data_IF_169877874451
#
_entry.id   IF_169877874451
#
_cell.length_a   1.000
_cell.length_b   1.000
_cell.length_c   1.000
_cell.angle_alpha   90.00
_cell.angle_beta   90.00
_cell.angle_gamma   90.00
#
_symmetry.space_group_name_H-M   'P 1'
#
loop_
_entity.id
_entity.type
_entity.pdbx_description
1 polymer ?
#
# COMPACT_ATOMS: atom_id res chain seq x y z
N UNK A 1 -5.52 16.70 16.66
CA UNK A 1 -5.07 17.80 16.05
C UNK A 1 -5.43 17.67 14.58
N UNK A 2 -6.75 16.35 15.13
CA UNK A 2 -7.24 16.08 13.47
C UNK A 2 -6.79 15.54 12.52
N UNK A 3 -5.98 15.53 11.87
CA UNK A 3 -5.10 14.40 11.29
C UNK A 3 -5.51 12.78 11.47
N UNK A 4 -5.63 12.27 10.82
CA UNK A 4 -5.82 10.62 10.71
C UNK A 4 -4.97 10.41 9.75
N UNK A 5 -4.46 8.89 10.13
CA UNK A 5 -3.27 8.17 10.06
C UNK A 5 -3.81 6.67 9.99
N UNK A 6 -3.39 5.85 9.11
CA UNK A 6 -3.30 4.53 9.46
C UNK A 6 -2.07 4.08 9.75
N UNK A 7 -2.16 2.95 10.78
CA UNK A 7 -0.75 2.66 11.61
C UNK A 7 -1.01 1.37 12.03
N UNK A 8 0.12 0.66 11.13
CA UNK A 8 0.43 -1.23 11.21
C UNK A 8 0.66 -1.23 12.47
N UNK A 9 1.15 -2.49 12.62
CA UNK A 9 1.55 -3.64 13.52
C UNK A 9 3.03 -3.00 13.84
N UNK A 10 3.71 -2.47 12.83
CA UNK A 10 5.16 -1.83 13.43
C UNK A 10 5.18 -0.50 13.09
N UNK A 11 4.13 0.36 13.42
CA UNK A 11 3.87 1.68 13.73
C UNK A 11 4.15 2.58 12.66
N UNK A 12 4.47 1.94 11.61
CA UNK A 12 4.62 2.63 10.03
C UNK A 12 2.94 3.80 10.06
N UNK A 13 2.70 4.76 9.93
CA UNK A 13 2.02 5.95 9.72
C UNK A 13 1.87 5.93 8.29
N UNK A 14 0.77 5.68 7.58
CA UNK A 14 0.08 6.16 6.27
C UNK A 14 -0.75 7.30 6.61
N UNK A 15 -0.81 9.01 6.08
CA UNK A 15 -0.92 9.59 6.05
C UNK A 15 -3.10 9.56 5.58
N UNK A 16 -3.82 9.77 6.15
CA UNK A 16 -5.09 9.66 5.27
C UNK A 16 -5.83 10.81 5.28
N UNK A 17 -4.71 11.80 4.91
CA UNK A 17 -6.18 13.49 4.92
C UNK A 17 -6.37 13.69 3.81
N UNK A 18 -6.03 13.08 3.02
CA UNK A 18 -6.73 13.05 1.41
C UNK A 18 -8.30 12.27 1.27
N UNK A 19 -8.08 11.18 1.79
CA UNK A 19 -8.96 10.72 2.11
C UNK A 19 -10.62 11.06 2.35
N UNK A 20 -11.60 10.71 1.43
CA UNK A 20 -12.35 10.82 1.55
C UNK A 20 -13.81 10.12 2.18
N UNK A 21 -13.98 10.12 3.32
CA UNK A 21 -14.35 8.93 4.23
C UNK A 21 -16.03 9.32 4.12
N UNK A 22 -16.94 8.39 4.28
CA UNK A 22 -18.27 8.25 4.03
C UNK A 22 -18.83 9.46 5.55
N UNK A 23 -18.38 8.61 6.70
CA UNK A 23 -18.88 9.19 8.19
C UNK A 23 -17.33 9.76 8.75
N UNK A 24 -16.92 10.91 9.27
CA UNK A 24 -15.53 10.79 10.13
C UNK A 24 -15.86 10.68 11.42
N UNK A 25 -17.19 10.49 11.65
CA UNK A 25 -17.56 9.89 13.73
C UNK A 25 -17.08 9.26 14.05
N UNK A 26 -16.96 8.03 13.62
CA UNK A 26 -16.65 6.52 13.97
C UNK A 26 -15.19 6.63 13.62
N UNK A 27 -14.07 7.17 13.25
CA UNK A 27 -13.34 6.75 12.57
C UNK A 27 -11.75 6.20 13.68
N UNK A 28 -11.78 6.80 14.70
CA UNK A 28 -10.87 6.85 15.46
C UNK A 28 -10.73 5.53 16.36
N UNK A 29 -9.29 5.24 16.42
CA UNK A 29 -8.75 3.91 16.83
C UNK A 29 -9.71 2.51 16.38
N UNK A 30 -10.23 3.06 15.11
CA UNK A 30 -10.75 1.72 14.36
C UNK A 30 -10.08 0.95 13.19
N UNK A 31 -9.95 0.02 13.83
CA UNK A 31 -9.34 -1.61 12.72
C UNK A 31 -10.26 -0.90 11.10
N UNK A 32 -8.79 -1.29 10.25
CA UNK A 32 -9.99 -0.90 8.74
C UNK A 32 -8.47 -1.80 7.93
N UNK A 33 -9.35 -2.23 6.95
CA UNK A 33 -7.62 -2.51 6.04
C UNK A 33 -8.06 -1.90 4.82
N UNK A 34 -6.69 -1.48 4.42
CA UNK A 34 -5.98 -0.51 2.94
C UNK A 34 -6.54 -1.59 2.25
N UNK A 35 -6.66 -1.09 0.99
CA UNK A 35 -6.72 -1.64 -0.15
C UNK A 35 -6.10 -0.75 -0.79
N UNK A 36 -5.07 -1.28 -1.45
CA UNK A 36 -3.74 -0.46 -3.00
C UNK A 36 -3.91 -1.61 -3.71
N UNK A 37 -3.68 -0.55 -5.10
CA UNK A 37 -4.00 -1.78 -6.46
C UNK A 37 -2.64 -1.75 -7.08
N UNK A 38 -2.17 -3.23 -7.35
CA UNK A 38 -0.87 -3.39 -7.70
C UNK A 38 0.06 -2.08 -8.97
N UNK A 39 -0.89 -1.62 -9.61
CA UNK A 39 -0.62 -0.61 -10.38
C UNK A 39 -0.63 1.05 -10.06
N UNK A 40 -0.76 0.68 -8.71
CA UNK A 40 -1.25 2.18 -7.77
C UNK A 40 0.33 2.01 -7.09
N UNK A 41 1.21 0.94 -7.08
CA UNK A 41 2.59 0.85 -6.21
C UNK A 41 4.29 0.74 -7.52
N UNK A 42 4.46 2.07 -7.04
CA UNK A 42 5.74 2.35 -7.75
C UNK A 42 7.20 1.67 -7.31
N UNK A 43 7.96 1.80 -8.35
CA UNK A 43 9.43 1.26 -7.60
C UNK A 43 10.24 2.80 -7.43
N UNK A 44 9.72 3.70 -7.63
CA UNK A 44 10.20 4.94 -7.85
C UNK A 44 9.92 5.89 -7.81
N UNK A 45 10.19 6.90 -6.75
CA UNK A 45 9.00 7.83 -6.64
C UNK A 45 8.38 8.86 -8.07
N UNK A 46 7.24 9.22 -8.64
CA UNK A 46 6.70 9.69 -9.41
C UNK A 46 6.11 10.49 -8.65
N UNK A 47 5.88 11.09 -7.58
CA UNK A 47 4.78 12.39 -6.83
C UNK A 47 5.66 12.85 -5.74
N UNK A 48 5.80 13.94 -5.11
CA UNK A 48 5.92 14.50 -4.17
C UNK A 48 5.21 13.54 -2.67
N UNK A 49 4.07 13.69 -3.40
CA UNK A 49 3.30 13.21 -2.01
C UNK A 49 3.02 11.39 -1.81
N UNK A 50 3.78 11.01 -2.48
CA UNK A 50 4.23 9.29 -2.96
C UNK A 50 4.60 8.69 -1.38
N UNK A 51 4.13 7.94 -0.74
CA UNK A 51 4.44 7.38 0.44
C UNK A 51 5.39 6.07 0.30
N UNK A 52 6.48 6.55 0.94
CA UNK A 52 7.67 5.77 0.80
C UNK A 52 7.48 3.93 2.03
N UNK A 53 7.41 3.15 1.00
CA UNK A 53 7.68 1.85 2.66
C UNK A 53 8.64 0.99 2.30
N UNK A 54 9.11 0.00 3.27
CA UNK A 54 9.99 -0.71 2.70
C UNK A 54 9.61 -1.74 3.13
N UNK A 55 9.79 -2.93 2.11
CA UNK A 55 9.43 -4.37 1.70
C UNK A 55 10.20 -5.68 1.64
N UNK A 56 10.02 -6.71 1.38
CA UNK A 56 10.48 -7.37 1.07
C UNK A 56 9.76 -8.43 -0.03
N UNK A 57 10.53 -8.51 -1.12
CA UNK A 57 10.03 -9.43 -2.15
C UNK A 57 10.49 -10.64 -1.79
N UNK A 58 9.37 -11.03 -2.34
CA UNK A 58 8.88 -12.96 -1.79
C UNK A 58 9.17 -14.21 -3.35
N UNK A 59 8.24 -13.29 -4.37
CA UNK A 59 7.76 -13.84 -5.38
C UNK A 59 7.62 -13.10 -6.56
N UNK A 60 8.04 -13.69 -7.66
CA UNK A 60 7.90 -12.77 -9.17
C UNK A 60 7.30 -13.51 -10.32
N UNK A 61 6.28 -13.35 -10.60
CA UNK A 61 5.31 -14.03 -11.41
C UNK A 61 5.43 -12.79 -13.22
N UNK A 62 5.95 -13.64 -14.07
CA UNK A 62 5.82 -12.92 -15.48
C UNK A 62 4.75 -13.46 -16.35
N UNK A 63 3.76 -12.25 -16.77
CA UNK A 63 2.49 -12.19 -17.43
C UNK A 63 2.92 -11.36 -18.73
N UNK A 64 2.78 -11.89 -19.88
CA UNK A 64 3.50 -11.58 -20.84
C UNK A 64 4.52 -10.09 -20.67
N UNK A 65 4.41 -8.76 -21.07
CA UNK A 65 5.57 -8.09 -20.73
C UNK A 65 5.18 -7.18 -19.49
N UNK A 66 4.94 -7.55 -18.28
CA UNK A 66 4.57 -7.27 -16.91
C UNK A 66 4.65 -8.54 -16.12
N UNK A 67 5.29 -7.95 -14.84
CA UNK A 67 5.27 -9.35 -13.89
C UNK A 67 4.63 -8.54 -12.89
N UNK A 68 4.36 -9.47 -11.84
CA UNK A 68 3.28 -9.18 -10.70
C UNK A 68 4.37 -10.06 -8.93
N UNK A 69 4.75 -9.06 -8.70
CA UNK A 69 6.03 -9.43 -7.28
C UNK A 69 4.97 -9.33 -6.40
N UNK A 70 4.82 -10.47 -5.20
CA UNK A 70 4.53 -10.74 -4.17
C UNK A 70 5.46 -9.66 -2.95
N UNK A 71 5.27 -8.85 -2.10
CA UNK A 71 6.07 -8.28 -1.07
C UNK A 71 5.50 -8.64 0.45
N UNK A 72 6.27 -8.42 0.91
CA UNK A 72 6.32 -8.46 2.64
C UNK A 72 5.95 -7.19 3.02
N UNK A 73 5.30 -6.87 3.72
CA UNK A 73 4.78 -5.41 4.64
C UNK A 73 4.67 -5.44 5.71
N UNK A 74 5.63 -5.74 6.55
CA UNK A 74 5.13 -6.23 7.67
C UNK A 74 4.14 -6.92 8.36
N UNK A 75 4.79 -8.19 7.65
CA UNK A 75 3.57 -9.74 7.75
C UNK A 75 2.90 -9.58 6.96
N UNK A 76 2.24 -8.56 6.31
CA UNK A 76 1.15 -8.67 5.55
C UNK A 76 1.79 -8.59 3.57
N UNK A 77 1.02 -9.33 2.92
CA UNK A 77 1.08 -9.59 1.28
C UNK A 77 0.76 -8.10 0.56
N UNK A 78 1.71 -7.38 -0.25
CA UNK A 78 1.43 -6.65 -1.06
C UNK A 78 1.52 -7.02 -2.77
N UNK A 79 0.99 -6.48 -3.24
CA UNK A 79 1.14 -6.83 -5.04
C UNK A 79 1.69 -6.01 -5.34
N UNK A 80 2.67 -5.74 -6.12
CA UNK A 80 2.55 -4.94 -7.12
C UNK A 80 2.86 -5.23 -8.72
N UNK A 81 2.65 -4.23 -9.39
CA UNK A 81 2.66 -4.90 -11.20
C UNK A 81 3.73 -4.03 -11.71
N UNK A 82 4.53 -4.50 -12.11
CA UNK A 82 5.75 -3.52 -13.12
C UNK A 82 5.96 -4.20 -14.13
N UNK A 83 6.71 -3.36 -15.36
CA UNK A 83 7.83 -3.50 -16.39
C UNK A 83 8.08 -5.01 -15.92
N UNK A 84 7.81 -5.99 -17.12
CA UNK A 84 9.08 -7.12 -17.14
C UNK A 84 10.26 -6.73 -17.26
N UNK A 85 10.83 -5.46 -17.95
CA UNK A 85 12.11 -4.93 -17.92
C UNK A 85 13.11 -4.63 -16.79
N UNK A 86 11.88 -3.91 -15.75
CA UNK A 86 12.10 -3.82 -14.33
C UNK A 86 13.32 -5.03 -13.49
N UNK A 87 14.07 -5.02 -13.01
CA UNK A 87 14.84 -6.03 -12.52
C UNK A 87 14.62 -5.72 -10.99
N UNK A 88 13.70 -6.78 -10.08
CA UNK A 88 13.39 -6.81 -9.23
C UNK A 88 14.39 -8.27 -8.22
N UNK A 89 15.20 -8.09 -7.53
CA UNK A 89 15.75 -9.27 -6.47
C UNK A 89 14.49 -9.89 -5.45
N UNK A 90 14.79 -10.84 -5.75
CA UNK A 90 13.57 -11.72 -4.64
C UNK A 90 14.41 -12.01 -3.51
N UNK A 91 13.77 -11.73 -2.35
CA UNK A 91 14.25 -11.64 -1.09
C UNK A 91 15.16 -10.83 -0.97
N UNK A 92 15.44 -9.78 -1.07
CA UNK A 92 15.91 -8.73 -1.07
C UNK A 92 14.86 -7.59 -0.41
N UNK A 93 15.28 -6.20 0.80
CA UNK A 93 14.50 -5.73 1.13
C UNK A 93 14.48 -4.47 -0.38
N UNK A 94 13.31 -3.66 -0.19
CA UNK A 94 13.16 -3.04 -1.44
C UNK A 94 12.30 -1.54 -0.74
N UNK A 95 12.54 -0.93 -1.57
CA UNK A 95 11.90 0.19 -1.25
C UNK A 95 10.55 0.90 -2.25
N UNK A 96 9.31 0.93 -2.08
CA UNK A 96 7.95 1.34 -2.44
C UNK A 96 7.48 2.21 -2.65
N UNK A 97 6.84 2.93 -3.41
CA UNK A 97 6.38 3.87 -3.38
C UNK A 97 4.60 3.67 -3.45
N UNK A 98 4.09 4.78 -2.71
CA UNK A 98 2.39 4.01 -2.70
C UNK A 98 2.07 5.41 -3.03
N UNK A 99 0.67 5.44 -3.85
CA UNK A 99 -0.07 6.89 -4.61
C UNK A 99 -1.13 6.93 -3.41
N UNK A 100 -1.10 7.49 -2.72
CA UNK A 100 -1.76 7.59 -1.49
C UNK A 100 -3.22 8.32 -1.91
N UNK A 101 -3.17 8.87 -3.11
CA UNK A 101 -4.67 9.49 -3.14
C UNK A 101 -5.84 8.33 -3.96
N UNK A 102 -4.82 6.93 -3.79
CA UNK A 102 -5.51 6.28 -5.07
C UNK A 102 -6.06 5.02 -4.03
N UNK A 103 -5.47 5.28 -2.84
CA UNK A 103 -6.01 4.03 -1.93
C UNK A 103 -7.39 3.84 -1.20
N UNK A 104 -7.81 2.50 -1.07
CA UNK A 104 -9.23 2.76 -0.42
C UNK A 104 -9.48 1.85 0.95
N UNK A 105 -9.84 2.34 1.91
CA UNK A 105 -10.54 2.27 2.79
C UNK A 105 -11.38 1.16 3.36
N UNK A 106 -11.00 0.07 4.49
CA UNK A 106 -12.65 -1.27 4.51
C UNK A 106 -12.40 -1.36 6.12
N UNK A 107 -13.82 -1.28 6.73
CA UNK A 107 -14.05 -1.84 7.96
C UNK A 107 -13.03 -2.88 7.88
N UNK A 108 -12.43 -3.10 9.05
CA UNK A 108 -12.12 -4.74 9.20
C UNK A 108 -12.82 -5.53 9.58
N UNK A 109 -14.17 -5.19 10.12
CA UNK A 109 -14.90 -6.07 10.64
C UNK A 109 -16.12 -6.71 9.82
N UNK A 110 -16.29 -5.07 8.79
CA UNK A 110 -17.78 -5.67 7.68
C UNK A 110 -16.69 -5.92 6.72
N UNK A 111 -15.99 -5.09 6.27
CA UNK A 111 -15.13 -5.47 5.22
C UNK A 111 -16.23 -4.14 4.22
N UNK A 112 -16.71 -3.90 4.51
CA UNK A 112 -17.31 -2.42 3.65
C UNK A 112 -16.48 -1.53 3.55
N UNK A 113 -16.47 -0.44 2.14
CA UNK A 113 -15.39 0.54 1.93
C UNK A 113 -16.08 1.67 3.21
N UNK A 114 -15.39 2.60 3.55
CA UNK A 114 -15.63 3.49 4.35
C UNK A 114 -14.94 4.63 3.92
#
# INVERSE_FOLDING_TARGET
>A
DGKLFFVNKDKVKIPLNNYNFKDKANLREKEIILGIRPEHIYNEKNRSDNFEIKVKSELAEYIGHEQIITFNFSGQQLLGKFSSTIDININKEFKLYIDINQISVFDALTEERI
#
